data_IF_911860112706
#
_entry.id   IF_911860112706
#
_cell.length_a   1.000
_cell.length_b   1.000
_cell.length_c   1.000
_cell.angle_alpha   90.00
_cell.angle_beta   90.00
_cell.angle_gamma   90.00
#
_symmetry.space_group_name_H-M   'P 1'
#
loop_
_entity.id
_entity.type
_entity.pdbx_description
1 polymer ?
#
# COMPACT_ATOMS: atom_id res chain seq x y z
N UNK A 1 0.09 -13.55 18.61
CA UNK A 1 0.46 -13.46 17.26
C UNK A 1 -1.17 -13.06 16.60
N UNK A 2 -0.76 -12.18 15.53
CA UNK A 2 -2.36 -11.77 15.07
C UNK A 2 -2.32 -12.57 13.61
N UNK A 3 -3.58 -13.18 13.39
CA UNK A 3 -4.22 -14.20 12.44
C UNK A 3 -3.68 -13.87 11.13
N UNK A 4 -2.78 -13.26 10.28
CA UNK A 4 -2.46 -13.01 9.19
C UNK A 4 -1.04 -13.47 8.86
N UNK A 5 -0.91 -13.25 7.35
CA UNK A 5 0.57 -13.28 6.49
C UNK A 5 1.00 -11.77 5.62
N UNK A 6 1.98 -11.21 6.14
CA UNK A 6 2.36 -10.35 5.01
C UNK A 6 3.74 -10.61 3.76
N UNK A 7 3.76 -9.65 2.96
CA UNK A 7 4.71 -10.24 1.96
C UNK A 7 4.51 -8.73 1.27
N UNK A 8 5.77 -8.38 1.02
CA UNK A 8 5.93 -7.30 -0.37
C UNK A 8 5.99 -7.68 -1.34
N UNK A 9 5.77 -6.72 -2.15
CA UNK A 9 6.02 -6.89 -3.61
C UNK A 9 6.25 -5.70 -4.11
N UNK A 10 6.45 -5.52 -5.58
CA UNK A 10 6.89 -4.32 -5.84
C UNK A 10 6.14 -4.10 -7.35
N UNK A 11 5.55 -2.31 -7.92
CA UNK A 11 4.44 -2.39 -9.09
C UNK A 11 4.75 -1.67 -9.56
N UNK A 12 5.47 -1.71 -10.89
CA UNK A 12 5.74 -0.58 -12.12
C UNK A 12 4.43 -0.07 -12.29
N UNK A 13 4.64 1.34 -12.44
CA UNK A 13 4.04 2.21 -12.67
C UNK A 13 4.15 2.96 -13.95
N UNK A 14 5.59 2.25 -14.72
CA UNK A 14 5.48 3.25 -16.01
C UNK A 14 7.13 3.86 -15.81
N UNK A 15 7.74 4.46 -16.78
CA UNK A 15 8.91 4.94 -17.03
C UNK A 15 9.46 4.81 -15.78
N UNK A 16 9.95 3.47 -15.43
CA UNK A 16 10.99 2.95 -14.58
C UNK A 16 10.65 3.53 -12.89
N UNK A 17 9.75 3.67 -12.66
CA UNK A 17 8.76 4.09 -11.20
C UNK A 17 8.42 2.68 -10.79
N UNK A 18 8.83 2.52 -9.67
CA UNK A 18 8.74 1.11 -8.66
C UNK A 18 7.82 1.53 -7.38
N UNK A 19 6.44 0.89 -6.89
CA UNK A 19 5.92 1.16 -6.17
C UNK A 19 6.14 0.62 -5.24
N UNK A 20 6.96 0.33 -3.51
CA UNK A 20 6.62 -0.72 -3.10
C UNK A 20 5.19 -0.62 -2.28
N UNK A 21 4.51 -1.81 -2.31
CA UNK A 21 3.33 -2.38 -1.75
C UNK A 21 3.77 -3.28 -0.70
N UNK A 22 2.98 -3.43 0.33
CA UNK A 22 2.77 -4.60 1.68
C UNK A 22 1.55 -5.28 1.79
N UNK A 23 1.34 -7.05 1.27
CA UNK A 23 0.20 -6.97 1.31
C UNK A 23 -0.37 -7.72 2.74
N UNK A 24 -1.33 -7.93 3.38
CA UNK A 24 -1.68 -8.26 4.85
C UNK A 24 -2.87 -9.56 4.10
N UNK A 25 -2.51 -10.78 4.14
CA UNK A 25 -2.99 -11.73 3.97
C UNK A 25 -3.89 -12.41 4.86
N UNK A 26 -4.96 -12.43 5.48
CA UNK A 26 -5.81 -13.27 6.44
C UNK A 26 -5.48 -14.76 6.05
N UNK A 27 -5.61 -15.77 7.37
CA UNK A 27 -5.53 -16.97 7.52
C UNK A 27 -6.59 -17.35 6.97
N UNK A 28 -7.73 -16.75 7.36
CA UNK A 28 -9.37 -17.28 6.67
C UNK A 28 -9.82 -15.98 6.17
N UNK A 29 -10.09 -15.96 4.92
CA UNK A 29 -10.50 -14.92 3.90
C UNK A 29 -11.83 -15.40 3.90
N UNK A 30 -12.64 -13.94 4.70
CA UNK A 30 -14.17 -14.01 4.89
C UNK A 30 -14.75 -13.43 2.89
N UNK A 31 -14.05 -12.45 2.09
CA UNK A 31 -14.07 -12.27 1.16
C UNK A 31 -13.12 -12.08 0.40
N UNK A 32 -12.98 -12.87 -0.71
CA UNK A 32 -11.82 -13.05 -2.10
C UNK A 32 -11.80 -12.17 -3.04
N UNK A 33 -13.19 -11.60 -3.36
CA UNK A 33 -13.57 -10.67 -4.50
C UNK A 33 -13.53 -8.89 -3.82
N UNK A 34 -12.84 -8.70 -2.50
CA UNK A 34 -12.32 -7.21 -1.69
C UNK A 34 -11.41 -7.40 -1.52
N UNK A 35 -10.48 -6.09 -1.46
CA UNK A 35 -9.01 -5.94 -1.52
C UNK A 35 -9.56 -4.63 -1.12
N UNK A 36 -8.85 -4.04 0.65
CA UNK A 36 -8.69 -2.91 0.90
C UNK A 36 -7.22 -2.00 1.20
N UNK A 37 -7.32 -1.53 -0.05
CA UNK A 37 -6.01 -0.29 -0.19
C UNK A 37 -5.60 0.75 0.64
N UNK A 38 -5.04 0.73 1.13
CA UNK A 38 -4.41 2.15 2.63
C UNK A 38 -3.74 2.90 1.70
N UNK A 39 -4.13 4.02 1.33
CA UNK A 39 -3.21 4.98 0.94
C UNK A 39 -2.96 6.16 2.22
N UNK A 40 -1.85 6.32 2.09
CA UNK A 40 -0.65 7.45 3.03
C UNK A 40 -1.14 8.81 2.56
N UNK A 41 -1.56 9.99 3.41
CA UNK A 41 -1.27 11.04 2.79
C UNK A 41 0.72 11.68 2.73
N UNK A 42 0.20 12.74 1.52
CA UNK A 42 1.57 13.71 1.58
C UNK A 42 2.61 12.80 1.74
N UNK A 43 3.66 12.40 0.93
CA UNK A 43 5.08 11.80 1.28
C UNK A 43 5.90 12.62 1.50
N UNK A 44 5.64 14.18 1.17
CA UNK A 44 6.64 15.24 1.63
C UNK A 44 6.84 15.84 3.07
N UNK A 45 5.29 15.43 3.69
CA UNK A 45 5.23 15.54 5.36
C UNK A 45 5.27 14.28 5.98
N UNK A 46 5.90 13.38 5.32
CA UNK A 46 6.27 12.27 6.53
C UNK A 46 5.28 11.21 5.88
N UNK A 47 4.43 11.16 4.85
CA UNK A 47 3.41 9.93 4.58
C UNK A 47 4.48 8.79 4.29
N UNK A 48 3.90 7.64 4.85
CA UNK A 48 4.49 6.30 4.38
C UNK A 48 3.91 5.08 4.79
N UNK A 49 3.55 3.85 4.42
CA UNK A 49 2.79 2.72 4.29
C UNK A 49 3.09 2.22 5.92
N UNK A 50 3.75 2.50 6.94
CA UNK A 50 4.53 2.21 8.12
C UNK A 50 3.60 2.77 8.99
N UNK A 51 3.03 3.87 8.59
CA UNK A 51 1.54 4.53 9.18
C UNK A 51 0.26 3.55 9.81
N UNK A 52 -0.10 2.85 8.57
CA UNK A 52 -1.13 2.39 8.39
C UNK A 52 -1.14 1.04 8.63
N UNK A 53 0.06 0.60 8.74
CA UNK A 53 0.53 -0.54 8.93
C UNK A 53 -0.69 -1.55 10.48
N UNK A 54 -0.90 -0.70 11.07
CA UNK A 54 -2.09 -1.11 12.71
C UNK A 54 -3.14 -1.23 11.67
N UNK A 55 -3.45 -0.37 11.21
CA UNK A 55 -4.71 -0.56 10.72
C UNK A 55 -5.32 -1.69 9.65
N UNK A 56 -4.21 -1.79 9.13
CA UNK A 56 -4.19 -2.93 7.71
C UNK A 56 -4.62 -4.40 8.32
N UNK A 57 -3.18 -4.36 9.84
CA UNK A 57 -3.08 -5.66 10.19
C UNK A 57 -4.69 -6.22 10.94
N UNK A 58 -5.15 -5.22 11.58
CA UNK A 58 -6.67 -5.52 12.31
C UNK A 58 -7.45 -5.73 11.43
N UNK A 59 -7.76 -5.65 9.98
CA UNK A 59 -8.54 -5.63 9.23
C UNK A 59 -8.22 -7.05 8.68
N UNK A 60 -7.09 -7.60 8.46
CA UNK A 60 -6.55 -9.08 7.92
C UNK A 60 -6.53 -9.34 8.91
N UNK A 61 -6.37 -9.47 10.59
CA UNK A 61 -6.95 -10.79 11.72
C UNK A 61 -8.61 -10.63 11.50
N UNK A 62 -9.51 -9.85 10.64
CA UNK A 62 -10.74 -10.03 10.94
C UNK A 62 -10.85 -10.49 9.50
N UNK A 63 -10.47 -11.32 8.32
CA UNK A 63 -10.31 -11.88 7.54
C UNK A 63 -10.53 -11.20 6.19
N UNK A 64 -10.08 -10.20 5.85
CA UNK A 64 -9.84 -9.34 4.67
C UNK A 64 -8.93 -9.08 4.27
N UNK A 65 -8.48 -9.28 3.27
CA UNK A 65 -7.50 -8.54 2.34
C UNK A 65 -6.75 -7.33 2.22
N UNK A 66 -5.54 -6.86 2.81
CA UNK A 66 -5.30 -5.31 2.93
C UNK A 66 -3.96 -5.03 2.28
N UNK A 67 -4.35 -3.94 1.92
CA UNK A 67 -2.98 -3.22 0.87
C UNK A 67 -2.69 -2.34 1.58
N UNK A 68 -0.99 -2.25 1.92
CA UNK A 68 -0.37 -0.80 2.25
C UNK A 68 0.50 -0.68 0.61
N UNK A 69 1.04 0.65 0.68
CA UNK A 69 2.02 1.15 -0.50
C UNK A 69 2.70 2.20 -0.18
N UNK A 70 3.98 2.34 -0.25
CA UNK A 70 4.24 3.81 -0.60
C UNK A 70 4.56 4.35 -1.72
N UNK A 71 3.81 5.78 -1.82
CA UNK A 71 4.25 6.89 -3.10
C UNK A 71 4.98 6.55 -3.44
N UNK A 72 5.25 7.34 -4.34
CA UNK A 72 6.84 7.71 -5.26
C UNK A 72 7.50 8.65 -4.08
N UNK A 73 8.70 8.95 -3.64
CA UNK A 73 9.98 8.90 -2.72
C UNK A 73 9.33 9.35 -1.43
N UNK A 74 8.11 8.12 -1.34
CA UNK A 74 8.27 7.44 0.48
C UNK A 74 9.01 6.28 0.31
N UNK A 75 9.48 5.55 1.68
CA UNK A 75 10.43 4.00 1.56
C UNK A 75 11.32 3.81 0.42
N UNK A 76 10.76 2.61 0.17
CA UNK A 76 11.59 1.60 -1.19
C UNK A 76 11.07 2.17 -2.44
N UNK A 77 10.18 3.17 -2.82
CA UNK A 77 9.42 3.26 -3.93
C UNK A 77 10.48 4.36 -4.50
N UNK A 78 10.75 3.93 -5.96
CA UNK A 78 11.51 5.05 -6.68
C UNK A 78 10.98 6.05 -7.18
N UNK A 79 11.16 7.30 -7.51
CA UNK A 79 10.77 8.52 -8.38
C UNK A 79 10.77 9.21 -7.26
N UNK A 80 9.80 10.62 -7.60
CA UNK A 80 9.75 11.73 -6.68
C UNK A 80 8.57 12.17 -6.18
N UNK A 81 8.29 12.66 -4.84
CA UNK A 81 6.95 13.02 -4.50
C UNK A 81 6.63 14.24 -5.38
N UNK A 82 5.22 14.38 -5.81
CA UNK A 82 4.72 15.64 -6.42
C UNK A 82 4.04 16.26 -5.33
N UNK A 83 3.94 17.38 -5.91
CA UNK A 83 3.65 18.44 -4.91
C UNK A 83 2.35 18.83 -5.05
N UNK A 84 1.46 18.60 -7.00
CA UNK A 84 0.61 19.04 -7.69
C UNK A 84 -0.54 17.64 -7.35
N UNK A 85 -0.13 15.96 -6.85
CA UNK A 85 -0.83 15.33 -6.61
C UNK A 85 -1.02 14.79 -7.38
N UNK A 86 -0.80 14.89 -9.46
CA UNK A 86 -1.40 14.44 -10.19
C UNK A 86 -0.47 13.03 -10.89
N UNK A 87 0.62 12.94 -10.34
CA UNK A 87 1.47 11.96 -10.01
C UNK A 87 1.07 10.31 -8.72
N UNK A 88 0.12 11.09 -7.85
CA UNK A 88 -0.17 10.45 -6.66
C UNK A 88 -1.55 9.64 -7.31
N UNK A 89 -2.53 10.51 -8.08
CA UNK A 89 -3.64 9.80 -8.87
C UNK A 89 -2.99 8.75 -9.49
N UNK A 90 -1.86 8.33 -10.32
CA UNK A 90 -1.39 7.71 -11.15
C UNK A 90 -0.92 6.27 -10.28
N UNK A 91 -0.20 6.70 -9.24
CA UNK A 91 0.24 5.77 -8.44
C UNK A 91 -1.08 4.80 -7.79
N UNK A 92 -2.04 5.73 -7.27
CA UNK A 92 -2.93 4.62 -6.90
C UNK A 92 -3.78 4.06 -8.02
N UNK A 93 -3.98 4.69 -9.04
CA UNK A 93 -4.26 3.58 -10.12
C UNK A 93 -3.38 2.72 -10.52
N UNK A 94 -2.09 2.13 -10.56
CA UNK A 94 -1.67 1.31 -10.34
C UNK A 94 -1.24 0.13 -9.55
N UNK A 95 -1.72 0.61 -8.49
CA UNK A 95 -1.93 -0.17 -7.15
C UNK A 95 -3.22 -0.94 -6.99
N UNK A 96 -4.28 -0.68 -8.03
CA UNK A 96 -5.40 -1.28 -8.14
C UNK A 96 -5.88 -2.02 -9.43
#
# INVERSE_FOLDING_TARGET
>A
MGSFHNEFCTVEVGGGINLQARLFKPTSVKNSSLVIVFVHPYTVLGGCQGLLKGMAGKLAEKGYTTLTFDMRGAGRSTGKSSWTGSSEVHDVVAIC
#
